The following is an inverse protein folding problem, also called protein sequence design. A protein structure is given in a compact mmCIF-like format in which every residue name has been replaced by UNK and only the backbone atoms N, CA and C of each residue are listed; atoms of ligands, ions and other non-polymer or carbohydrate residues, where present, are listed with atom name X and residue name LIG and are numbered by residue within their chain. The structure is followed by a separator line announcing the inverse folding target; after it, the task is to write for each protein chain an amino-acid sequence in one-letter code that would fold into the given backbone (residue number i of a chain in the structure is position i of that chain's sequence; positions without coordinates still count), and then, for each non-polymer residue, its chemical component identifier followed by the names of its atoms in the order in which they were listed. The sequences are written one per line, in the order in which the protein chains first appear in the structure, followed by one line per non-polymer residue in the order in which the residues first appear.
data_IF_360258329074
#
_entry.id   IF_360258329074
#
_cell.length_a   1.000
_cell.length_b   1.000
_cell.length_c   1.000
_cell.angle_alpha   90.00
_cell.angle_beta   90.00
_cell.angle_gamma   90.00
#
_symmetry.space_group_name_H-M   'P 1'
#
loop_
_entity.id
_entity.type
_entity.pdbx_description
1 polymer ?
#
# COMPACT_ATOMS: atom_id res chain seq x y z
N UNK A 1 3.04 0.18 -8.22
CA UNK A 1 3.28 1.94 -7.40
C UNK A 1 4.63 1.45 -6.41
N UNK A 2 5.09 0.17 -6.01
CA UNK A 2 6.13 0.14 -5.20
C UNK A 2 7.45 -0.97 -5.02
N UNK A 3 6.34 -2.34 -5.52
CA UNK A 3 7.55 -3.01 -6.25
C UNK A 3 8.30 -4.39 -5.05
N UNK A 4 7.36 -4.13 -4.07
CA UNK A 4 7.86 -4.96 -2.93
C UNK A 4 7.19 -6.15 -2.92
N UNK A 5 7.84 -7.30 -2.32
CA UNK A 5 7.74 -8.87 -2.47
C UNK A 5 6.43 -9.37 -1.30
N UNK A 6 5.87 -8.37 -0.44
CA UNK A 6 5.29 -9.00 0.80
C UNK A 6 6.18 -9.51 1.66
N UNK A 7 7.12 -9.27 1.95
CA UNK A 7 8.36 -10.07 2.64
C UNK A 7 8.44 -9.72 4.08
N UNK A 8 7.44 -8.52 4.45
CA UNK A 8 7.87 -7.94 6.00
C UNK A 8 5.95 -7.77 6.42
N UNK A 9 5.91 -7.74 7.34
CA UNK A 9 4.93 -7.19 8.68
C UNK A 9 4.42 -5.69 7.79
N UNK A 10 3.16 -5.87 7.83
CA UNK A 10 2.70 -3.98 7.66
C UNK A 10 0.98 -4.33 8.10
N UNK A 11 0.80 -2.96 8.23
CA UNK A 11 -0.93 -2.71 8.99
C UNK A 11 -1.41 -0.99 8.42
N UNK A 12 -2.31 -1.12 8.38
CA UNK A 12 -3.37 -0.07 8.28
C UNK A 12 -3.38 0.51 9.36
N UNK A 13 -3.15 2.04 9.54
CA UNK A 13 -4.02 2.57 11.13
C UNK A 13 -5.14 3.72 10.64
N UNK A 14 -6.33 3.27 10.74
CA UNK A 14 -7.06 3.86 10.45
C UNK A 14 -8.44 4.28 11.55
N UNK A 15 -8.57 5.38 11.91
CA UNK A 15 -9.40 6.27 13.12
C UNK A 15 -9.18 5.66 14.55
N UNK A 16 -7.61 5.42 14.77
CA UNK A 16 -7.41 4.96 16.28
C UNK A 16 -7.29 3.46 15.99
N UNK A 17 -7.12 2.83 14.62
CA UNK A 17 -7.44 0.95 15.57
C UNK A 17 -6.14 0.48 14.08
N UNK A 18 -5.96 -0.34 14.47
CA UNK A 18 -5.01 -1.02 13.44
C UNK A 18 -5.49 -2.21 12.60
N UNK A 19 -5.23 -2.45 11.59
CA UNK A 19 -5.81 -2.99 10.53
C UNK A 19 -4.53 -4.03 9.88
N UNK A 20 -4.84 -5.27 9.79
CA UNK A 20 -3.38 -6.15 8.81
C UNK A 20 -3.68 -7.62 9.14
N UNK A 21 -2.87 -8.32 8.47
CA UNK A 21 -2.79 -9.57 8.43
C UNK A 21 -2.16 -10.13 10.03
N UNK A 22 -3.01 -10.79 10.27
CA UNK A 22 -2.55 -11.91 11.73
C UNK A 22 -1.23 -13.48 11.16
N UNK A 23 -0.02 -13.16 11.63
CA UNK A 23 1.02 -14.33 11.19
C UNK A 23 0.99 -14.66 12.62
N UNK A 24 1.08 -15.89 12.36
CA UNK A 24 1.95 -16.91 13.47
C UNK A 24 3.17 -16.40 14.40
N UNK A 25 3.04 -16.00 15.75
CA UNK A 25 4.27 -15.41 16.43
C UNK A 25 4.56 -13.38 15.88
N UNK A 26 3.78 -12.97 14.73
CA UNK A 26 3.10 -11.78 14.90
C UNK A 26 2.42 -10.88 15.69
N UNK A 27 2.12 -9.66 15.35
CA UNK A 27 0.97 -9.15 16.01
C UNK A 27 -0.50 -9.43 15.02
N UNK A 28 -1.43 -9.61 16.32
CA UNK A 28 -2.57 -10.42 15.89
C UNK A 28 -3.65 -9.08 15.91
N UNK A 29 -4.69 -9.31 14.62
CA UNK A 29 -5.40 -8.61 14.48
C UNK A 29 -6.86 -8.79 14.54
N UNK A 30 -7.74 -8.66 15.02
CA UNK A 30 -8.86 -8.55 15.27
C UNK A 30 -10.32 -9.27 14.19
N UNK A 31 -9.91 -8.27 13.80
CA UNK A 31 -10.59 -8.38 12.09
C UNK A 31 -10.17 -9.04 10.68
N UNK A 32 -11.15 -10.09 10.59
CA UNK A 32 -11.05 -10.40 9.23
C UNK A 32 -10.23 -9.37 8.13
N UNK A 33 -8.59 -9.31 7.49
CA UNK A 33 -8.30 -8.55 6.37
C UNK A 33 -9.20 -9.02 4.93
N UNK A 34 -9.61 -10.23 5.06
CA UNK A 34 -10.61 -10.27 3.82
C UNK A 34 -12.18 -10.25 3.76
N UNK A 35 -12.77 -9.53 5.13
CA UNK A 35 -14.34 -9.07 4.96
C UNK A 35 -14.37 -7.39 5.16
N UNK A 36 -12.86 -6.85 5.89
CA UNK A 36 -13.00 -5.23 5.52
C UNK A 36 -12.84 -5.19 4.53
N UNK A 37 -13.33 -4.08 4.09
CA UNK A 37 -13.47 -3.19 2.46
C UNK A 37 -13.12 -1.79 3.27
N UNK A 38 -12.94 -0.99 2.12
CA UNK A 38 -12.62 0.63 2.30
C UNK A 38 -13.89 1.25 2.34
N UNK A 39 -14.70 0.98 2.07
CA UNK A 39 -16.24 1.60 2.19
C UNK A 39 -16.71 1.24 3.67
N UNK A 40 -16.45 0.21 4.22
CA UNK A 40 -16.98 -0.06 5.95
C UNK A 40 -16.44 1.20 6.60
N UNK A 41 -15.40 2.30 6.25
CA UNK A 41 -14.88 3.41 6.77
C UNK A 41 -15.15 5.19 6.62
N UNK A 42 -16.62 4.69 5.42
CA UNK A 42 -17.03 5.61 5.39
C UNK A 42 -16.33 7.23 5.15
N UNK A 43 -15.31 7.30 4.66
CA UNK A 43 -14.58 8.16 3.94
C UNK A 43 -15.18 9.38 3.50
N UNK A 44 -14.56 10.41 3.75
CA UNK A 44 -14.86 11.36 2.56
C UNK A 44 -13.55 12.42 2.42
N UNK A 45 -13.49 13.53 1.54
CA UNK A 45 -12.70 13.65 0.65
C UNK A 45 -11.82 14.45 1.15
N UNK A 46 -10.68 14.39 1.59
CA UNK A 46 -9.83 15.37 2.46
C UNK A 46 -9.44 14.15 3.87
N UNK A 47 -9.70 13.03 3.80
CA UNK A 47 -9.68 12.16 5.08
C UNK A 47 -8.30 11.51 4.95
N UNK A 48 -7.66 11.22 6.20
CA UNK A 48 -6.03 10.63 5.65
C UNK A 48 -6.13 9.42 6.78
N UNK A 49 -5.36 8.30 6.45
CA UNK A 49 -4.95 7.11 7.22
C UNK A 49 -3.44 6.76 6.79
N UNK A 50 -2.73 5.71 8.04
CA UNK A 50 -1.44 5.46 7.37
C UNK A 50 -1.32 3.89 6.91
N UNK A 51 -0.43 3.20 6.42
CA UNK A 51 -0.12 2.52 6.11
C UNK A 51 1.71 2.28 6.16
N UNK A 52 1.72 1.21 7.18
CA UNK A 52 3.14 1.06 7.38
C UNK A 52 3.60 -0.45 6.81
N UNK A 53 4.27 -0.47 6.46
CA UNK A 53 5.25 -1.40 6.15
C UNK A 53 6.68 -1.91 6.50
N UNK A 54 7.50 -2.94 6.29
CA UNK A 54 8.49 -3.27 7.41
C UNK A 54 8.52 -2.72 8.84
N UNK A 55 7.90 -3.75 9.63
CA UNK A 55 7.97 -2.60 11.17
C UNK A 55 9.66 -2.52 12.05
N UNK A 56 10.18 -3.04 11.16
CA UNK A 56 12.12 -2.70 11.52
C UNK A 56 12.37 -1.61 11.17
N UNK A 57 12.20 -1.13 9.72
CA UNK A 57 12.72 0.37 8.82
C UNK A 57 11.43 1.68 9.25
N UNK A 58 10.34 1.15 9.81
CA UNK A 58 9.01 2.19 9.64
C UNK A 58 8.86 2.53 8.33
N UNK A 59 8.46 2.09 7.54
CA UNK A 59 8.75 2.44 6.33
C UNK A 59 6.79 3.29 5.84
N UNK A 60 6.48 4.20 6.39
CA UNK A 60 5.47 4.51 6.86
C UNK A 60 4.96 5.47 5.28
N UNK A 61 3.62 5.12 5.06
CA UNK A 61 2.85 5.96 3.85
C UNK A 61 1.79 6.48 4.43
N UNK A 62 1.83 8.02 4.33
CA UNK A 62 0.25 8.68 4.57
C UNK A 62 -0.65 8.92 3.63
N UNK A 63 -1.62 7.89 3.32
CA UNK A 63 -2.76 7.87 2.55
C UNK A 63 -3.77 8.61 2.42
N UNK A 64 -4.05 9.70 1.55
CA UNK A 64 -5.44 10.22 1.51
C UNK A 64 -6.18 10.11 0.58
N UNK A 65 -7.29 10.65 0.82
CA UNK A 65 -8.76 10.28 -0.35
C UNK A 65 -8.92 11.96 -0.98
N UNK A 66 -8.78 11.78 -1.94
CA UNK A 66 -8.77 13.28 -2.54
C UNK A 66 -9.72 13.07 -3.50
N UNK A 67 -10.60 12.47 -3.69
CA UNK A 67 -11.90 12.34 -4.29
C UNK A 67 -12.59 11.17 -4.58
N UNK A 68 -13.82 11.08 -4.29
CA UNK A 68 -14.71 9.89 -4.29
C UNK A 68 -15.91 10.13 -5.67
N UNK A 69 -16.08 8.95 -6.17
CA UNK A 69 -16.45 9.31 -7.46
C UNK A 69 -17.93 8.05 -7.41
N UNK A 70 -18.60 8.15 -7.77
CA UNK A 70 -19.72 6.91 -8.76
C UNK A 70 -19.25 6.26 -9.92
N UNK A 71 -18.03 5.23 -9.86
CA UNK A 71 -17.23 4.74 -10.74
C UNK A 71 -17.52 3.58 -11.32
N UNK A 72 -18.72 3.03 -11.81
CA UNK A 72 -19.44 1.56 -12.10
C UNK A 72 -18.54 0.59 -13.27
N UNK A 73 -17.39 1.34 -13.69
CA UNK A 73 -16.69 0.92 -15.03
C UNK A 73 -15.11 0.68 -14.42
N UNK A 74 -14.80 0.91 -13.51
CA UNK A 74 -13.40 0.86 -13.32
C UNK A 74 -13.60 -0.77 -12.37
N UNK A 75 -12.82 -1.80 -13.01
CA UNK A 75 -12.57 -2.85 -12.00
C UNK A 75 -11.41 -3.25 -11.24
N UNK A 76 -10.78 -2.36 -11.69
CA UNK A 76 -9.36 -2.82 -10.45
C UNK A 76 -8.71 -1.34 -10.41
N UNK A 77 -7.88 -0.98 -8.70
CA UNK A 77 -7.02 -0.01 -9.18
C UNK A 77 -6.01 -0.04 -10.24
N UNK A 78 -5.78 1.34 -10.34
CA UNK A 78 -4.63 1.80 -11.65
C UNK A 78 -4.01 3.92 -10.82
N UNK A 79 -2.77 3.29 -11.35
CA UNK A 79 -1.73 4.54 -11.02
C UNK A 79 -2.08 5.37 -12.18
N UNK A 80 -2.56 6.35 -11.32
CA UNK A 80 -2.44 7.80 -12.82
C UNK A 80 -1.60 8.67 -13.04
N UNK A 81 -0.70 8.73 -11.78
CA UNK A 81 0.55 9.46 -11.18
C UNK A 81 1.26 9.21 -10.32
N UNK A 82 2.76 9.23 -10.20
CA UNK A 82 3.78 8.86 -9.22
C UNK A 82 5.05 9.71 -9.78
N UNK A 83 5.99 10.70 -8.47
CA UNK A 83 6.81 10.79 -8.94
C UNK A 83 8.22 9.81 -7.60
N UNK A 84 8.35 9.10 -8.39
CA UNK A 84 9.26 7.95 -7.71
C UNK A 84 9.21 7.79 -6.31
N UNK A 85 10.52 7.13 -5.36
CA UNK A 85 10.60 7.24 -4.14
C UNK A 85 11.17 8.48 -3.86
N UNK A 86 10.90 8.96 -2.40
CA UNK A 86 11.71 10.32 -1.73
C UNK A 86 12.71 9.28 -1.51
N UNK A 87 14.08 10.38 -2.02
CA UNK A 87 15.07 9.67 -1.26
C UNK A 87 15.97 8.67 -2.02
N UNK A 88 15.31 7.84 -3.36
CA UNK A 88 15.60 6.94 -3.99
C UNK A 88 17.23 7.96 -4.97
N UNK A 89 17.94 7.43 -5.39
CA UNK A 89 18.83 7.39 -5.86
C UNK A 89 19.44 7.12 -7.10
N UNK A 90 20.14 7.66 -8.12
CA UNK A 90 20.07 6.86 -9.73
C UNK A 90 20.32 5.56 -9.66
N UNK A 91 20.89 5.38 -8.84
CA UNK A 91 21.50 3.50 -8.67
C UNK A 91 20.20 2.59 -8.37
N UNK A 92 19.05 3.51 -7.50
CA UNK A 92 17.87 2.92 -6.96
C UNK A 92 17.16 2.06 -8.11
N UNK A 93 16.86 3.60 -9.00
CA UNK A 93 16.05 3.66 -10.02
C UNK A 93 16.58 2.70 -11.18
N UNK A 94 17.59 2.58 -11.66
CA UNK A 94 18.45 1.81 -12.76
C UNK A 94 17.96 0.32 -11.70
N UNK A 95 18.41 -0.10 -10.65
CA UNK A 95 18.00 -1.71 -10.59
C UNK A 95 16.91 -2.30 -10.84
N UNK A 96 15.88 -1.28 -10.23
CA UNK A 96 14.36 -1.80 -10.51
C UNK A 96 14.19 -1.30 -12.36
N UNK A 97 14.39 -0.72 -12.93
CA UNK A 97 14.41 -0.56 -14.01
C UNK A 97 14.84 -1.77 -14.75
N UNK A 98 16.14 -2.38 -14.52
CA UNK A 98 16.47 -3.70 -14.85
C UNK A 98 15.85 -4.74 -14.21
N UNK A 99 15.19 -5.22 -12.68
CA UNK A 99 14.11 -5.92 -12.37
C UNK A 99 13.05 -5.87 -13.48
N UNK A 100 12.78 -5.23 -13.54
CA UNK A 100 11.88 -4.69 -15.27
C UNK A 100 11.75 -5.16 -16.35
N UNK A 101 12.94 -4.62 -16.75
CA UNK A 101 13.23 -5.39 -18.03
C UNK A 101 13.15 -6.80 -18.35
N UNK A 102 13.79 -7.28 -17.03
CA UNK A 102 14.20 -8.82 -16.98
C UNK A 102 12.96 -10.16 -16.52
N UNK A 103 11.85 -8.94 -15.76
CA UNK A 103 10.46 -9.52 -15.82
C UNK A 103 9.90 -9.56 -17.04
N UNK A 104 9.78 -8.41 -18.24
CA UNK A 104 9.53 -8.41 -19.35
C UNK A 104 9.85 -9.66 -20.05
N UNK A 105 11.15 -9.78 -20.37
CA UNK A 105 11.86 -10.86 -20.87
C UNK A 105 11.49 -11.90 -20.76
N UNK A 106 11.13 -12.61 -19.53
CA UNK A 106 10.99 -13.76 -19.08
C UNK A 106 9.25 -13.94 -18.31
N UNK A 107 8.71 -13.32 -18.89
CA UNK A 107 7.06 -13.32 -19.08
C UNK A 107 6.78 -13.68 -20.58
#
# INVERSE_FOLDING_TARGET
VQGWGDDHLHQFHIYGKDYGISYEGGIGFVDNPFRVVIDDFAFDAGDRFTYEYNFFEHWLHDIRVEAIYENSTLKAPFCISGHGMPGATAADEFDKTLAFLEAIVNA
#
